data_IF_587688156726
#
_entry.id   IF_587688156726
#
_cell.length_a   1.000
_cell.length_b   1.000
_cell.length_c   1.000
_cell.angle_alpha   90.00
_cell.angle_beta   90.00
_cell.angle_gamma   90.00
#
_symmetry.space_group_name_H-M   'P 1'
#
loop_
_entity.id
_entity.type
_entity.pdbx_description
1 polymer ?
#
# COMPACT_ATOMS: atom_id res chain seq x y z
N UNK A 1 43.10 43.47 -29.28
CA UNK A 1 42.66 42.47 -28.56
C UNK A 1 41.21 42.63 -28.17
N UNK A 2 40.64 41.94 -28.49
CA UNK A 2 38.99 41.72 -27.42
C UNK A 2 39.05 40.21 -26.70
N UNK A 3 38.48 40.87 -25.40
CA UNK A 3 38.74 39.76 -24.48
C UNK A 3 37.04 38.21 -24.82
N UNK A 4 37.27 37.70 -24.82
CA UNK A 4 36.51 36.39 -25.51
C UNK A 4 35.52 36.18 -23.75
N UNK A 5 34.00 36.59 -23.83
CA UNK A 5 33.80 36.39 -22.57
C UNK A 5 32.97 34.70 -22.52
N UNK A 6 33.47 33.91 -21.65
CA UNK A 6 33.48 32.66 -21.29
C UNK A 6 31.83 32.17 -20.95
N UNK A 7 30.63 32.31 -21.52
CA UNK A 7 29.68 32.16 -21.05
C UNK A 7 29.20 30.66 -19.98
N UNK A 8 29.72 30.24 -18.72
CA UNK A 8 29.47 29.33 -18.06
C UNK A 8 28.22 28.51 -18.25
N UNK A 9 27.70 28.10 -19.19
CA UNK A 9 25.88 27.53 -18.86
C UNK A 9 26.23 26.69 -17.42
N UNK A 10 26.15 26.99 -16.61
CA UNK A 10 25.48 26.29 -15.12
C UNK A 10 24.09 25.74 -15.21
N UNK A 11 24.41 24.11 -15.82
CA UNK A 11 23.22 23.16 -16.11
C UNK A 11 22.80 22.90 -14.79
N UNK A 12 21.65 23.45 -13.96
CA UNK A 12 20.74 23.38 -12.79
C UNK A 12 19.97 21.50 -13.41
N UNK A 13 20.84 20.50 -12.86
CA UNK A 13 20.37 18.92 -12.86
C UNK A 13 19.40 19.46 -11.63
N UNK A 14 18.26 19.53 -11.69
CA UNK A 14 17.09 19.74 -10.35
C UNK A 14 16.90 18.73 -10.46
N UNK A 15 17.92 18.12 -9.01
CA UNK A 15 17.34 16.87 -8.21
C UNK A 15 15.93 16.96 -7.78
N UNK A 16 15.17 16.16 -8.41
CA UNK A 16 13.87 15.90 -7.89
C UNK A 16 14.07 15.12 -6.95
N UNK A 17 13.63 15.83 -5.72
CA UNK A 17 13.68 15.36 -4.54
C UNK A 17 12.02 14.18 -4.57
N UNK A 18 12.83 12.87 -3.85
CA UNK A 18 12.36 11.65 -3.71
C UNK A 18 10.76 12.10 -2.87
N UNK A 19 9.65 12.63 -3.68
CA UNK A 19 8.45 13.07 -3.07
C UNK A 19 7.51 12.10 -2.23
N UNK A 20 7.83 10.39 -3.06
CA UNK A 20 6.60 9.56 -2.22
C UNK A 20 7.26 8.58 -2.28
N UNK A 21 6.90 7.50 -1.43
CA UNK A 21 7.39 6.62 -0.19
C UNK A 21 7.31 5.53 -1.44
N UNK A 22 6.37 5.26 -2.18
CA UNK A 22 6.11 3.96 -3.35
C UNK A 22 4.87 5.15 -4.64
N UNK A 23 5.51 4.59 -5.79
CA UNK A 23 5.01 4.86 -6.90
C UNK A 23 4.52 3.45 -7.47
N UNK A 24 4.12 3.57 -8.00
CA UNK A 24 2.80 2.16 -8.85
C UNK A 24 2.27 2.70 -10.21
N UNK A 25 3.12 2.43 -10.95
CA UNK A 25 3.05 2.61 -12.27
C UNK A 25 2.06 1.88 -13.08
N UNK A 26 1.51 2.36 -14.22
CA UNK A 26 0.53 1.83 -15.09
C UNK A 26 -0.54 0.92 -14.74
N UNK A 27 -0.95 0.45 -13.99
CA UNK A 27 -1.94 -0.51 -13.82
C UNK A 27 -3.30 -0.23 -13.77
N UNK A 28 -4.33 -1.17 -13.87
CA UNK A 28 -5.26 -0.91 -13.93
C UNK A 28 -6.34 -0.42 -12.88
N UNK A 29 -6.42 0.75 -12.28
CA UNK A 29 -6.59 1.33 -10.90
C UNK A 29 -8.49 1.32 -10.72
N UNK A 30 -8.73 0.13 -10.06
CA UNK A 30 -10.71 0.49 -9.73
C UNK A 30 -10.60 1.22 -8.27
N UNK A 31 -10.85 2.49 -7.82
CA UNK A 31 -11.55 2.97 -7.21
C UNK A 31 -13.37 3.22 -6.88
N UNK A 32 -13.94 2.60 -6.33
CA UNK A 32 -15.09 2.93 -6.51
C UNK A 32 -15.77 4.19 -5.70
N UNK A 33 -14.80 4.20 -4.78
CA UNK A 33 -15.41 5.53 -4.03
C UNK A 33 -14.95 7.09 -4.55
N UNK A 34 -14.11 6.96 -5.31
CA UNK A 34 -13.47 7.99 -5.97
C UNK A 34 -14.29 7.94 -7.68
N UNK A 35 -14.74 7.12 -8.06
CA UNK A 35 -15.27 6.73 -9.44
C UNK A 35 -14.15 6.33 -10.31
N UNK A 36 -13.14 5.86 -10.15
CA UNK A 36 -12.24 5.41 -10.88
C UNK A 36 -11.87 4.20 -10.81
N UNK A 37 -12.26 3.93 -12.59
CA UNK A 37 -11.71 2.75 -13.41
C UNK A 37 -11.34 2.76 -14.70
N UNK A 38 -9.72 3.07 -14.82
CA UNK A 38 -9.01 3.39 -15.45
C UNK A 38 -7.50 3.30 -15.59
N UNK A 39 -6.39 3.01 -16.46
CA UNK A 39 -4.90 2.90 -16.15
C UNK A 39 -4.66 3.91 -15.64
N UNK A 40 -3.79 4.21 -14.36
CA UNK A 40 -3.18 5.30 -13.94
C UNK A 40 -1.94 5.14 -12.98
N UNK A 41 -1.24 5.65 -13.01
CA UNK A 41 -0.32 5.49 -11.65
C UNK A 41 -0.81 6.24 -10.06
N UNK A 42 -0.46 5.25 -9.16
CA UNK A 42 -0.66 5.65 -7.87
C UNK A 42 0.40 5.89 -6.91
N UNK A 43 0.52 6.91 -6.11
CA UNK A 43 1.40 7.73 -5.65
C UNK A 43 1.15 7.72 -3.79
N UNK A 44 2.22 6.97 -3.27
CA UNK A 44 2.02 6.79 -1.23
C UNK A 44 2.80 7.94 -1.19
N UNK A 45 2.57 8.50 -0.05
CA UNK A 45 3.35 9.18 0.89
C UNK A 45 2.73 8.90 2.59
N UNK A 46 3.50 9.04 3.16
CA UNK A 46 3.01 8.91 4.84
C UNK A 46 2.37 7.65 4.97
N UNK A 47 2.45 6.75 4.23
CA UNK A 47 1.10 6.10 4.60
C UNK A 47 0.19 6.11 4.00
N UNK A 48 -0.57 7.16 3.08
CA UNK A 48 -1.85 7.25 2.79
C UNK A 48 -1.60 7.79 1.38
N UNK A 49 -2.59 7.42 0.10
CA UNK A 49 -2.69 7.70 -0.87
C UNK A 49 -2.67 9.12 -1.57
N UNK A 50 -1.11 9.70 -2.09
CA UNK A 50 -1.31 11.10 -1.76
C UNK A 50 -1.58 11.47 -3.42
N UNK A 51 -1.79 10.65 -4.35
CA UNK A 51 -2.36 11.05 -5.47
C UNK A 51 -2.54 9.64 -6.50
N UNK A 52 -3.80 9.93 -7.59
CA UNK A 52 -4.07 8.76 -8.61
C UNK A 52 -3.58 9.81 -9.86
N UNK A 53 -3.10 9.33 -10.48
CA UNK A 53 -3.26 10.00 -11.96
C UNK A 53 -2.00 9.72 -13.53
N UNK A 54 -2.40 9.88 -14.26
CA UNK A 54 -1.23 9.85 -15.66
C UNK A 54 -0.19 10.03 -15.46
N UNK A 55 1.15 9.21 -15.57
CA UNK A 55 2.36 9.79 -15.61
C UNK A 55 3.14 10.22 -14.87
N UNK A 56 2.87 9.53 -13.32
CA UNK A 56 3.74 10.04 -12.03
C UNK A 56 5.19 9.42 -12.71
N UNK A 57 5.85 10.67 -13.08
CA UNK A 57 7.21 9.84 -12.52
C UNK A 57 7.96 9.00 -11.60
N UNK A 58 8.27 8.24 -11.84
CA UNK A 58 9.09 6.83 -11.04
C UNK A 58 10.36 7.70 -10.51
N UNK A 59 10.67 8.38 -10.62
CA UNK A 59 11.89 9.63 -9.95
C UNK A 59 11.40 10.35 -8.99
N UNK A 60 10.26 10.67 -8.87
CA UNK A 60 9.69 11.64 -7.44
C UNK A 60 9.14 9.77 -6.18
N UNK A 61 9.87 8.70 -6.86
CA UNK A 61 9.35 7.40 -5.89
C UNK A 61 10.22 6.88 -5.07
N UNK A 62 10.55 7.01 -4.00
CA UNK A 62 11.36 5.93 -2.89
C UNK A 62 11.82 4.13 -3.74
N UNK A 63 10.39 4.01 -3.64
CA UNK A 63 10.35 2.52 -4.57
C UNK A 63 9.27 2.76 -5.62
N UNK A 64 9.60 2.34 -6.87
CA UNK A 64 8.67 1.84 -7.99
C UNK A 64 8.45 0.61 -7.92
N UNK A 65 6.83 0.31 -8.63
CA UNK A 65 6.17 -0.62 -9.00
C UNK A 65 5.64 -0.51 -9.97
N UNK A 66 6.03 -1.71 -10.96
CA UNK A 66 5.77 -1.55 -11.84
C UNK A 66 4.21 -2.60 -12.17
N UNK A 67 2.74 -2.29 -12.33
CA UNK A 67 1.90 -3.04 -12.51
C UNK A 67 1.08 -2.50 -13.64
N UNK A 68 2.12 -2.50 -15.02
CA UNK A 68 1.39 -2.54 -16.53
C UNK A 68 0.49 -4.30 -16.60
N UNK A 69 -0.24 -4.28 -17.19
CA UNK A 69 -1.27 -5.16 -16.97
C UNK A 69 -1.83 -5.69 -15.62
N UNK A 70 -1.35 -5.45 -14.32
CA UNK A 70 -2.10 -5.88 -13.16
C UNK A 70 -3.50 -4.67 -13.35
N UNK A 71 -4.29 -5.44 -12.06
CA UNK A 71 -5.38 -4.24 -11.36
C UNK A 71 -4.72 -3.62 -10.13
N UNK A 72 -5.43 -2.65 -9.84
CA UNK A 72 -4.69 -1.94 -8.30
C UNK A 72 -6.03 -1.27 -7.92
N UNK A 73 -6.21 -1.89 -6.65
CA UNK A 73 -7.61 -1.86 -5.92
C UNK A 73 -7.15 -1.30 -4.43
N UNK A 74 -8.30 -0.64 -3.83
CA UNK A 74 -8.22 -1.16 -2.18
C UNK A 74 -8.39 -2.51 -1.91
N UNK A 75 -7.55 -2.55 -0.64
CA UNK A 75 -7.49 -3.68 0.48
C UNK A 75 -8.90 -4.33 -0.15
N UNK A 76 -8.61 -5.98 0.08
CA UNK A 76 -10.25 -5.99 0.08
C UNK A 76 -10.59 -6.54 1.64
N UNK A 77 -11.67 -6.55 1.96
CA UNK A 77 -12.39 -6.73 2.91
C UNK A 77 -13.22 -7.94 2.74
N UNK A 78 -12.74 -8.78 4.01
CA UNK A 78 -13.71 -9.98 4.33
C UNK A 78 -14.25 -9.59 5.39
N UNK A 79 -15.55 -10.29 5.21
CA UNK A 79 -16.83 -9.74 5.85
C UNK A 79 -17.10 -10.91 6.98
N UNK A 80 -16.22 -11.87 6.86
CA UNK A 80 -16.71 -13.65 7.36
C UNK A 80 -15.39 -14.14 7.47
N UNK A 81 -14.55 -14.02 8.06
CA UNK A 81 -13.29 -14.85 8.40
C UNK A 81 -13.33 -15.20 9.92
N UNK A 82 -13.07 -16.39 10.03
CA UNK A 82 -12.85 -16.89 11.07
C UNK A 82 -10.48 -16.71 11.75
N UNK A 83 -10.37 -15.74 12.39
CA UNK A 83 -9.19 -15.41 12.90
C UNK A 83 -8.94 -15.39 13.98
N UNK A 84 -9.81 -16.07 14.96
CA UNK A 84 -9.38 -16.57 16.23
C UNK A 84 -8.78 -17.26 16.75
N UNK A 85 -7.29 -17.45 16.56
CA UNK A 85 -6.45 -19.19 16.70
C UNK A 85 -6.67 -19.78 17.81
N UNK A 86 -6.89 -19.01 18.96
CA UNK A 86 -7.55 -19.65 20.68
C UNK A 86 -8.32 -20.47 20.50
N UNK A 87 -9.38 -20.17 19.45
CA UNK A 87 -10.81 -20.53 19.56
C UNK A 87 -11.18 -21.82 18.95
N UNK A 88 -10.34 -22.69 17.56
CA UNK A 88 -10.53 -23.52 17.25
C UNK A 88 -9.31 -23.94 16.01
N UNK A 89 -8.60 -25.17 16.16
CA UNK A 89 -7.66 -26.10 15.37
C UNK A 89 -7.40 -25.44 13.91
N UNK A 90 -8.75 -24.87 13.59
CA UNK A 90 -8.84 -24.65 12.07
C UNK A 90 -8.77 -23.06 11.77
N UNK A 91 -8.38 -22.59 12.78
CA UNK A 91 -8.47 -20.62 12.38
C UNK A 91 -6.81 -20.78 12.02
N UNK A 92 -6.83 -19.96 11.06
CA UNK A 92 -5.22 -19.66 10.40
C UNK A 92 -4.84 -18.10 11.12
N UNK A 93 -3.68 -17.60 10.95
CA UNK A 93 -3.32 -16.24 11.44
C UNK A 93 -3.91 -15.80 9.65
N UNK A 94 -4.30 -14.70 9.53
CA UNK A 94 -4.56 -13.48 8.60
C UNK A 94 -3.43 -12.75 8.23
N UNK A 95 -2.32 -12.90 8.63
CA UNK A 95 -0.71 -12.57 7.96
C UNK A 95 -0.48 -13.30 6.59
N UNK A 96 -0.92 -14.79 7.31
CA UNK A 96 -0.56 -16.14 6.93
C UNK A 96 -1.29 -16.75 5.86
N UNK A 97 -2.65 -15.59 5.62
CA UNK A 97 -3.65 -16.51 4.84
C UNK A 97 -4.26 -15.47 3.75
N UNK A 98 -5.05 -14.52 4.44
CA UNK A 98 -5.68 -13.40 4.40
C UNK A 98 -4.60 -11.85 3.31
N UNK A 99 -3.59 -11.72 3.86
CA UNK A 99 -2.62 -10.70 3.24
C UNK A 99 -2.24 -10.98 2.15
N UNK A 100 -1.76 -12.66 2.18
CA UNK A 100 -1.13 -12.79 0.72
C UNK A 100 -2.35 -13.00 -0.52
N UNK A 101 -3.54 -13.06 -0.15
CA UNK A 101 -4.38 -13.24 -1.31
C UNK A 101 -5.28 -11.59 -1.37
N UNK A 102 -4.62 -10.49 -0.37
CA UNK A 102 -4.85 -8.87 -0.98
C UNK A 102 -6.27 -8.50 -0.19
N UNK A 103 -5.89 -9.29 1.14
CA UNK A 103 -7.40 -8.95 2.26
C UNK A 103 -6.48 -8.10 3.15
N UNK A 104 -7.07 -7.00 3.18
CA UNK A 104 -6.22 -6.12 4.08
C UNK A 104 -7.29 -5.96 5.69
N UNK A 105 -8.35 -6.42 5.61
CA UNK A 105 -9.55 -6.15 6.74
C UNK A 105 -10.44 -7.36 6.59
N UNK A 106 -10.30 -8.19 7.86
CA UNK A 106 -11.12 -9.08 8.37
C UNK A 106 -11.81 -9.19 9.27
N UNK A 107 -13.09 -9.37 9.23
CA UNK A 107 -14.30 -9.60 10.30
C UNK A 107 -14.46 -11.08 10.98
N UNK A 108 -14.05 -10.98 12.09
CA UNK A 108 -14.14 -12.66 12.84
C UNK A 108 -15.60 -12.72 13.26
N UNK A 109 -16.14 -13.29 12.34
CA UNK A 109 -17.91 -13.56 12.17
C UNK A 109 -17.71 -15.05 13.76
N UNK A 110 -17.92 -14.94 14.39
CA UNK A 110 -18.31 -15.55 15.49
C UNK A 110 -17.40 -17.21 16.30
N UNK A 111 -16.21 -16.64 15.95
CA UNK A 111 -15.05 -17.55 16.94
C UNK A 111 -14.53 -16.94 18.11
N UNK A 112 -14.64 -15.37 18.21
CA UNK A 112 -14.45 -14.69 19.17
C UNK A 112 -15.64 -14.27 19.61
N UNK A 113 -15.74 -14.42 20.94
CA UNK A 113 -16.63 -14.06 22.13
C UNK A 113 -16.65 -12.86 22.75
N UNK A 114 -17.38 -12.24 23.61
CA UNK A 114 -17.20 -11.53 24.70
C UNK A 114 -16.39 -12.10 25.61
N UNK A 115 -16.40 -13.04 25.96
CA UNK A 115 -15.52 -13.99 27.61
C UNK A 115 -13.87 -14.34 26.65
N UNK A 116 -13.63 -14.00 25.50
CA UNK A 116 -12.30 -14.46 24.63
C UNK A 116 -11.57 -13.21 23.94
N UNK A 117 -12.83 -12.25 24.06
CA UNK A 117 -12.20 -11.10 23.01
C UNK A 117 -10.95 -10.18 23.66
N UNK A 118 -10.28 -10.36 24.74
CA UNK A 118 -9.29 -9.74 25.45
C UNK A 118 -8.06 -11.12 24.94
N UNK A 119 -8.21 -12.09 24.91
CA UNK A 119 -7.36 -13.14 24.49
C UNK A 119 -7.53 -13.09 22.92
N UNK A 120 -8.55 -12.76 21.88
CA UNK A 120 -8.20 -12.64 20.50
C UNK A 120 -7.46 -11.20 20.15
N UNK A 121 -7.82 -10.29 21.11
CA UNK A 121 -7.26 -9.03 20.75
C UNK A 121 -5.77 -8.95 20.79
N UNK A 122 -5.23 -9.16 21.89
CA UNK A 122 -3.71 -9.73 22.50
C UNK A 122 -3.24 -11.10 21.65
N UNK A 123 -3.61 -12.23 21.06
CA UNK A 123 -2.98 -12.86 20.07
C UNK A 123 -3.08 -13.02 18.50
N UNK A 124 -4.57 -12.44 18.61
CA UNK A 124 -4.41 -12.46 17.05
C UNK A 124 -4.55 -10.99 16.38
N UNK A 125 -4.72 -9.54 17.30
CA UNK A 125 -5.01 -8.49 16.45
C UNK A 125 -3.68 -7.48 16.98
N UNK A 126 -3.26 -7.95 17.65
CA UNK A 126 -2.06 -6.86 18.18
C UNK A 126 -0.83 -7.24 18.06
N UNK A 127 -0.84 -9.08 18.25
CA UNK A 127 0.71 -9.87 18.21
C UNK A 127 1.16 -9.35 16.81
N UNK A 128 0.64 -9.55 15.54
CA UNK A 128 1.15 -9.65 14.18
C UNK A 128 0.88 -8.19 13.15
N UNK A 129 0.14 -7.25 13.72
CA UNK A 129 -0.19 -6.01 13.18
C UNK A 129 0.79 -5.42 13.50
N UNK A 130 1.45 -5.47 14.18
CA UNK A 130 2.67 -4.65 14.52
C UNK A 130 4.17 -4.98 13.34
N UNK A 131 4.35 -6.25 12.63
CA UNK A 131 5.11 -6.48 11.73
C UNK A 131 4.61 -6.52 10.14
N UNK A 132 3.44 -6.20 9.99
CA UNK A 132 3.33 -5.49 8.99
C UNK A 132 3.39 -4.17 8.19
N UNK A 133 3.70 -3.00 9.32
CA UNK A 133 4.13 -2.07 8.99
C UNK A 133 5.57 -1.34 9.39
N UNK A 134 6.52 -2.74 9.34
CA UNK A 134 7.90 -2.66 10.03
C UNK A 134 8.88 -2.76 8.22
N UNK A 135 8.22 -3.02 7.24
CA UNK A 135 8.82 -3.12 6.01
C UNK A 135 9.06 -2.13 5.50
#
# INVERSE_FOLDING_TARGET
MRPGVLCLSICCAFLQAQQYDLVIQGGHVIDPANGIDRVADVAVANGTIARVAFGIPGAQGKKVVRAAGLYVTPGLIDIHAHVYVGGRPAALFPDDSALPAGTTTGVDAGISGWRTFDDFKRGSLIARARACWRS
#
